data_IF_581728233645
#
_entry.id   IF_581728233645
#
_cell.length_a   1.000
_cell.length_b   1.000
_cell.length_c   1.000
_cell.angle_alpha   90.00
_cell.angle_beta   90.00
_cell.angle_gamma   90.00
#
_symmetry.space_group_name_H-M   'P 1'
#
loop_
_entity.id
_entity.type
_entity.pdbx_description
1 polymer ?
#
# COMPACT_ATOMS: atom_id res chain seq x y z
N UNK A 1 -23.19 -5.06 -16.66
CA UNK A 1 -23.67 -4.88 -15.69
C UNK A 1 -22.59 -5.01 -14.47
N UNK A 2 -22.39 -4.07 -14.32
CA UNK A 2 -21.42 -4.62 -12.55
C UNK A 2 -21.44 -3.86 -11.38
N UNK A 3 -22.08 -5.46 -10.72
CA UNK A 3 -22.22 -5.59 -9.10
C UNK A 3 -21.39 -5.77 -8.27
N UNK A 4 -20.48 -4.68 -8.76
CA UNK A 4 -19.09 -5.63 -7.26
C UNK A 4 -18.83 -4.14 -6.66
N UNK A 5 -19.16 -2.77 -7.13
CA UNK A 5 -18.93 -1.36 -6.39
C UNK A 5 -19.84 -1.46 -5.55
N UNK A 6 -20.83 -2.02 -4.89
CA UNK A 6 -21.16 -2.21 -3.10
C UNK A 6 -20.64 -2.88 -2.23
N UNK A 7 -20.31 -4.25 -2.62
CA UNK A 7 -18.98 -5.25 -1.99
C UNK A 7 -17.80 -4.77 -1.83
N UNK A 8 -17.29 -3.87 -3.01
CA UNK A 8 -16.04 -3.12 -2.71
C UNK A 8 -15.60 -2.08 -1.38
N UNK A 9 -17.24 -0.96 -1.60
CA UNK A 9 -16.98 0.02 -0.55
C UNK A 9 -17.38 -0.63 0.76
N UNK A 10 -18.35 -1.90 0.73
CA UNK A 10 -18.12 -2.27 2.26
C UNK A 10 -17.42 -3.07 2.81
N UNK A 11 -16.33 -3.21 1.93
CA UNK A 11 -14.97 -4.02 2.04
C UNK A 11 -13.81 -3.05 2.76
N UNK A 12 -14.02 -2.09 1.96
CA UNK A 12 -13.19 -0.61 2.04
C UNK A 12 -13.66 -0.31 3.90
N UNK A 13 -14.79 0.11 3.97
CA UNK A 13 -15.17 0.34 5.14
C UNK A 13 -14.96 -0.19 6.11
N UNK A 14 -14.83 -1.25 6.00
CA UNK A 14 -14.62 -2.79 7.06
C UNK A 14 -13.11 -2.98 7.53
N UNK A 15 -12.62 -2.28 6.31
CA UNK A 15 -10.89 -1.97 6.71
C UNK A 15 -10.27 -0.92 7.49
N UNK A 16 -11.24 -0.24 7.07
CA UNK A 16 -10.97 0.99 7.81
C UNK A 16 -11.17 1.07 9.22
N UNK A 17 -12.59 0.48 9.16
CA UNK A 17 -12.83 0.25 10.86
C UNK A 17 -11.81 -0.43 12.01
N UNK A 18 -11.50 -1.49 10.85
CA UNK A 18 -10.33 -2.33 11.41
C UNK A 18 -8.77 -1.76 11.68
N UNK A 19 -8.17 -1.10 10.92
CA UNK A 19 -7.28 -0.10 11.02
C UNK A 19 -7.61 0.50 12.41
N UNK A 20 -8.30 1.59 12.49
CA UNK A 20 -8.96 2.36 13.60
C UNK A 20 -9.02 1.11 15.06
N UNK A 21 -9.35 0.11 14.81
CA UNK A 21 -10.01 -0.61 15.80
C UNK A 21 -8.52 -1.12 16.80
N UNK A 22 -7.79 -1.19 15.75
CA UNK A 22 -5.92 -1.98 15.75
C UNK A 22 -5.58 -0.68 16.44
N UNK A 23 -5.37 0.06 16.36
CA UNK A 23 -4.85 1.51 16.85
C UNK A 23 -5.52 1.34 18.18
N UNK A 24 -6.62 1.82 18.72
CA UNK A 24 -6.99 1.99 19.63
C UNK A 24 -6.89 0.76 20.86
N UNK A 25 -6.60 -0.63 19.87
CA UNK A 25 -6.06 -1.83 20.82
C UNK A 25 -5.16 -1.47 21.74
N UNK A 26 -3.63 -1.19 20.71
CA UNK A 26 -2.56 -0.89 21.06
C UNK A 26 -2.85 0.32 22.31
N UNK A 27 -3.52 1.48 22.21
CA UNK A 27 -3.63 2.21 23.39
C UNK A 27 -4.66 1.56 24.93
N UNK A 28 -5.44 0.59 24.29
CA UNK A 28 -5.53 0.12 25.52
C UNK A 28 -5.01 -1.20 26.21
N UNK A 29 -3.39 -1.24 25.55
CA UNK A 29 -3.08 -2.51 25.96
C UNK A 29 -3.33 -3.94 25.73
N UNK A 30 -4.40 -4.00 24.28
CA UNK A 30 -4.55 -5.15 24.21
C UNK A 30 -3.88 -5.34 22.68
N UNK A 31 -2.79 -6.70 22.89
CA UNK A 31 -1.77 -6.54 21.58
C UNK A 31 -2.07 -7.53 21.16
N UNK A 32 -3.06 -8.24 21.31
CA UNK A 32 -3.53 -9.48 20.93
C UNK A 32 -4.77 -9.12 19.77
N UNK A 33 -5.66 -8.53 19.98
CA UNK A 33 -6.34 -8.16 19.32
C UNK A 33 -6.12 -7.40 18.27
N UNK A 34 -5.17 -6.16 18.68
CA UNK A 34 -4.51 -5.11 17.84
C UNK A 34 -3.78 -5.88 16.35
N UNK A 35 -3.12 -7.28 17.00
CA UNK A 35 -2.54 -8.21 15.72
C UNK A 35 -3.87 -8.40 15.23
N UNK A 36 -4.80 -9.46 15.72
CA UNK A 36 -6.04 -9.92 15.16
C UNK A 36 -6.25 -9.07 13.78
N UNK A 37 -6.45 -7.30 14.47
CA UNK A 37 -7.43 -6.55 13.89
C UNK A 37 -6.19 -6.05 12.23
N UNK A 38 -4.92 -6.04 12.42
CA UNK A 38 -3.99 -5.65 11.15
C UNK A 38 -4.26 -6.66 10.59
N UNK A 39 -3.84 -7.89 10.99
CA UNK A 39 -3.93 -9.27 9.90
C UNK A 39 -5.45 -9.62 9.13
N UNK A 40 -6.71 -9.24 9.72
CA UNK A 40 -7.64 -9.01 8.91
C UNK A 40 -7.92 -7.82 8.29
N UNK A 41 -7.53 -6.99 8.70
CA UNK A 41 -7.32 -5.67 7.46
C UNK A 41 -6.39 -6.17 6.41
N UNK A 42 -5.60 -6.51 6.61
CA UNK A 42 -4.47 -6.71 5.12
C UNK A 42 -5.23 -7.93 4.15
N UNK A 43 -5.66 -9.10 5.14
CA UNK A 43 -6.48 -9.89 4.93
C UNK A 43 -7.59 -9.47 3.49
N UNK A 44 -8.11 -8.66 4.08
CA UNK A 44 -9.49 -7.90 3.15
C UNK A 44 -8.60 -6.75 2.28
N UNK A 45 -7.72 -6.48 2.72
CA UNK A 45 -7.01 -5.51 1.54
C UNK A 45 -7.13 -6.69 -0.11
N UNK A 46 -6.66 -7.80 0.04
CA UNK A 46 -5.97 -8.14 -0.77
C UNK A 46 -6.86 -8.78 -1.67
N UNK A 47 -8.21 -8.53 -1.17
CA UNK A 47 -9.48 -9.30 -2.13
C UNK A 47 -10.07 -7.96 -2.87
N UNK A 48 -9.59 -6.29 -2.34
CA UNK A 48 -10.29 -5.68 -3.28
C UNK A 48 -9.14 -5.19 -4.75
N UNK A 49 -9.91 -5.18 -5.71
CA UNK A 49 -9.19 -4.93 -7.09
C UNK A 49 -8.41 -3.29 -7.60
N UNK A 50 -8.06 -3.08 -6.21
CA UNK A 50 -7.11 -1.69 -6.39
C UNK A 50 -5.53 -1.61 -5.31
N UNK A 51 -4.43 -1.78 -6.32
CA UNK A 51 -3.31 -1.87 -5.87
C UNK A 51 -3.11 -0.58 -5.13
N UNK A 52 -3.00 0.47 -5.09
CA UNK A 52 -2.76 1.92 -4.47
C UNK A 52 -3.53 1.68 -2.78
N UNK A 53 -5.23 1.29 -3.14
CA UNK A 53 -5.72 0.53 -1.90
C UNK A 53 -4.82 -0.15 -1.15
N UNK A 54 -5.04 -1.08 -1.51
CA UNK A 54 -3.98 -2.62 -1.21
C UNK A 54 -2.84 -2.11 -0.44
N UNK A 55 -1.96 -1.16 -1.57
CA UNK A 55 -0.47 -0.92 -0.67
C UNK A 55 -0.63 0.15 0.63
N UNK A 56 -1.72 1.11 1.01
CA UNK A 56 -1.85 1.93 2.07
C UNK A 56 -2.65 1.36 3.17
N UNK A 57 -3.31 0.62 2.73
CA UNK A 57 -4.05 -0.56 3.76
C UNK A 57 -2.88 -1.57 4.62
N UNK A 58 -1.96 -2.24 3.21
CA UNK A 58 -0.36 -3.27 4.08
C UNK A 58 0.53 -2.05 4.92
N UNK A 59 0.13 -0.70 4.47
CA UNK A 59 1.33 -0.05 5.28
C UNK A 59 0.84 0.24 6.52
N UNK A 60 -0.35 0.42 7.27
CA UNK A 60 -0.88 0.67 8.30
C UNK A 60 -0.85 -0.74 8.46
N UNK A 61 -1.27 -1.61 8.57
CA UNK A 61 -1.29 -2.88 9.31
C UNK A 61 0.18 -3.14 9.56
N UNK A 62 1.28 -2.69 8.74
CA UNK A 62 2.65 -3.34 9.38
C UNK A 62 2.71 -2.60 10.15
N UNK A 63 2.69 -0.88 10.13
CA UNK A 63 2.87 -0.43 11.51
C UNK A 63 2.46 -0.90 12.68
N UNK A 64 1.44 -1.20 13.10
CA UNK A 64 0.76 -1.61 13.73
C UNK A 64 1.31 -3.21 14.14
N UNK A 65 2.17 -4.06 13.63
CA UNK A 65 2.23 -4.99 13.91
C UNK A 65 4.08 -4.96 14.22
N UNK A 66 4.48 -4.02 13.86
CA UNK A 66 5.71 -3.55 14.02
C UNK A 66 6.05 -2.79 15.38
N UNK A 67 5.03 -2.25 15.66
CA UNK A 67 4.77 -1.44 17.15
C UNK A 67 4.28 -2.74 18.52
N UNK A 68 3.40 -3.58 18.04
CA UNK A 68 3.50 -5.44 18.58
C UNK A 68 4.81 -5.88 19.05
N UNK A 69 5.95 -5.77 18.07
CA UNK A 69 6.92 -6.39 18.32
C UNK A 69 7.23 -7.78 17.25
N UNK A 70 5.95 -7.69 16.42
CA UNK A 70 5.93 -8.33 15.49
C UNK A 70 6.38 -8.81 14.07
N UNK A 71 8.01 -8.21 14.03
CA UNK A 71 8.47 -7.72 12.63
C UNK A 71 8.42 -8.13 11.59
N UNK A 72 8.45 -10.19 12.07
CA UNK A 72 8.45 -10.83 10.92
C UNK A 72 7.28 -10.66 10.09
N UNK A 73 6.12 -10.68 10.38
CA UNK A 73 5.02 -10.01 10.11
C UNK A 73 4.77 -9.17 9.35
N UNK A 74 5.39 -7.25 10.12
CA UNK A 74 5.52 -6.70 9.48
C UNK A 74 6.69 -6.82 8.30
N UNK A 75 7.43 -7.33 8.37
CA UNK A 75 8.60 -7.04 7.18
C UNK A 75 7.74 -8.01 5.60
N UNK A 76 6.35 -9.30 6.02
CA UNK A 76 6.16 -9.66 5.11
C UNK A 76 4.90 -8.82 4.23
N UNK A 77 4.48 -7.82 4.80
CA UNK A 77 3.30 -7.08 4.34
C UNK A 77 4.26 -5.66 3.79
N UNK A 78 5.57 -5.28 4.13
CA UNK A 78 6.40 -4.43 3.58
C UNK A 78 6.95 -4.86 2.55
N UNK A 79 6.96 -6.01 2.06
CA UNK A 79 7.62 -7.30 1.05
C UNK A 79 6.83 -7.62 -0.25
N UNK A 80 5.48 -7.22 0.05
CA UNK A 80 3.90 -7.54 -0.28
C UNK A 80 3.54 -6.12 -0.93
N UNK A 81 3.72 -5.37 -0.03
CA UNK A 81 3.43 -3.52 -0.51
C UNK A 81 4.70 -3.30 -1.68
N UNK A 82 6.14 -3.62 -1.51
CA UNK A 82 6.80 -3.63 -2.67
C UNK A 82 6.60 -4.04 -4.12
N UNK A 83 6.10 -5.20 -4.04
CA UNK A 83 5.61 -6.14 -5.05
C UNK A 83 4.50 -5.87 -6.04
N UNK A 84 3.89 -4.71 -5.13
CA UNK A 84 2.47 -3.93 -5.86
C UNK A 84 3.15 -2.39 -6.36
N UNK A 85 4.48 -2.24 -6.06
CA UNK A 85 5.13 -0.92 -6.32
C UNK A 85 5.68 -1.51 -7.36
N UNK A 86 6.09 -2.00 -7.81
CA UNK A 86 7.34 -3.16 -8.58
C UNK A 86 6.43 -3.48 -10.01
N UNK A 87 4.77 -4.00 -9.70
CA UNK A 87 3.68 -4.03 -10.58
C UNK A 87 3.05 -2.99 -11.25
N UNK A 88 2.91 -2.00 -10.44
CA UNK A 88 2.72 -0.55 -11.20
C UNK A 88 3.79 -0.01 -12.02
N UNK A 89 5.08 -0.01 -11.42
CA UNK A 89 6.16 0.87 -12.28
C UNK A 89 6.22 0.06 -13.72
N UNK A 90 6.07 -1.81 -13.74
CA UNK A 90 5.84 -2.35 -15.02
C UNK A 90 4.70 -2.13 -15.74
N UNK A 91 3.38 -1.43 -14.99
CA UNK A 91 2.59 -1.52 -16.21
C UNK A 91 2.39 0.20 -16.65
N UNK A 92 3.37 1.03 -16.25
CA UNK A 92 3.57 2.56 -16.53
C UNK A 92 4.84 2.34 -17.29
N UNK A 93 4.28 2.48 -19.01
CA UNK A 93 6.14 2.37 -19.63
C UNK A 93 6.66 3.62 -19.12
N UNK A 94 7.70 3.79 -19.06
CA UNK A 94 8.62 4.57 -18.60
C UNK A 94 8.55 5.84 -19.98
N UNK A 95 8.07 7.28 -19.64
CA UNK A 95 8.46 8.48 -20.38
C UNK A 95 10.02 8.12 -20.17
N UNK A 96 10.82 7.94 -21.06
CA UNK A 96 12.06 8.40 -20.74
C UNK A 96 11.99 9.57 -20.93
N UNK A 97 12.93 10.48 -19.46
CA UNK A 97 12.63 12.16 -19.98
C UNK A 97 13.27 12.29 -21.33
N UNK A 98 12.59 12.98 -22.28
CA UNK A 98 13.07 13.07 -23.81
C UNK A 98 14.59 13.84 -23.71
N UNK A 99 15.30 12.95 -24.53
CA UNK A 99 16.59 13.31 -24.41
C UNK A 99 16.48 15.06 -24.79
N UNK A 100 17.16 15.73 -23.32
CA UNK A 100 17.12 17.34 -23.40
C UNK A 100 18.07 18.02 -24.40
N UNK A 101 17.53 18.20 -25.82
CA UNK A 101 18.10 18.73 -27.11
C UNK A 101 18.82 19.92 -26.37
N UNK A 102 20.46 19.55 -26.00
CA UNK A 102 21.24 20.37 -25.75
C UNK A 102 21.05 21.43 -27.27
N UNK A 103 20.86 22.94 -27.18
CA UNK A 103 21.23 23.73 -27.97
C UNK A 103 22.31 23.85 -28.60
N UNK A 104 22.63 23.13 -29.72
CA UNK A 104 23.99 23.35 -30.85
C UNK A 104 24.56 24.98 -30.37
N UNK A 105 25.48 24.91 -29.60
CA UNK A 105 26.22 26.41 -29.41
C UNK A 105 26.71 26.46 -31.52
N UNK A 106 26.62 27.09 -32.30
CA UNK A 106 27.57 27.24 -32.50
C UNK A 106 27.93 28.20 -32.85
N UNK A 107 29.13 27.41 -32.47
CA UNK A 107 30.81 28.52 -32.54
C UNK A 107 31.23 28.79 -33.99
N UNK A 108 30.83 29.78 -34.57
CA UNK A 108 31.40 30.10 -35.58
C UNK A 108 32.80 30.56 -35.54
N UNK A 109 33.48 29.93 -36.05
CA UNK A 109 34.77 30.28 -36.39
C UNK A 109 35.32 30.54 -37.53
N UNK A 110 35.83 31.69 -37.60
CA UNK A 110 36.68 32.84 -38.81
C UNK A 110 36.59 32.17 -40.44
#
# INVERSE_FOLDING_TARGET
>A
MPDHLPLAASTMQSVELLCEAAELSLLRGTPERAREQAEEAARLARRTADPSWELAVLMRASDVLDRLGEHGQAIALHCRALSLIAQDHLHQPQALPAPHTQPAFSTTLM
#
